data_IF_554368578454
#
_entry.id   IF_554368578454
#
_cell.length_a   1.000
_cell.length_b   1.000
_cell.length_c   1.000
_cell.angle_alpha   90.00
_cell.angle_beta   90.00
_cell.angle_gamma   90.00
#
_symmetry.space_group_name_H-M   'P 1'
#
loop_
_entity.id
_entity.type
_entity.pdbx_description
1 polymer ?
#
# COMPACT_ATOMS: atom_id res chain seq x y z
N UNK A 1 25.62 -18.06 21.68
CA UNK A 1 24.77 -17.86 20.69
C UNK A 1 24.32 -16.15 20.80
N UNK A 2 25.09 -15.90 19.36
CA UNK A 2 24.89 -14.77 18.46
C UNK A 2 23.43 -14.62 17.96
N UNK A 3 22.32 -14.15 18.19
CA UNK A 3 20.89 -14.01 17.60
C UNK A 3 21.70 -12.62 16.70
N UNK A 4 22.13 -13.50 15.19
CA UNK A 4 22.18 -12.59 14.03
C UNK A 4 20.62 -12.19 13.58
N UNK A 5 20.13 -11.24 14.19
CA UNK A 5 19.21 -10.54 14.02
C UNK A 5 19.23 -9.45 12.42
N UNK A 6 18.99 -10.41 11.37
CA UNK A 6 18.85 -9.68 9.85
C UNK A 6 18.14 -8.58 10.27
N UNK A 7 18.90 -7.39 10.64
CA UNK A 7 17.84 -6.24 10.29
C UNK A 7 17.77 -5.86 8.87
N UNK A 8 16.42 -6.60 8.80
CA UNK A 8 16.30 -5.93 6.92
C UNK A 8 15.80 -4.70 6.68
N UNK A 9 17.28 -3.78 6.92
CA UNK A 9 17.45 -2.09 6.80
C UNK A 9 17.85 -1.79 5.09
N UNK A 10 17.65 -3.16 4.60
CA UNK A 10 17.30 -2.30 2.92
C UNK A 10 16.27 -1.95 2.82
N UNK A 11 16.41 -0.48 2.91
CA UNK A 11 15.71 0.39 2.57
C UNK A 11 14.91 0.11 1.44
N UNK A 12 13.45 -0.37 1.13
CA UNK A 12 12.96 -0.50 0.08
C UNK A 12 13.01 0.58 -0.84
N UNK A 13 13.31 0.72 -2.14
CA UNK A 13 13.25 2.07 -3.33
C UNK A 13 11.68 2.36 -3.12
N UNK A 14 11.77 4.11 -2.75
CA UNK A 14 10.78 4.06 -2.58
C UNK A 14 9.76 4.07 -3.90
N UNK A 15 8.10 3.47 -3.65
CA UNK A 15 7.40 3.02 -4.87
C UNK A 15 5.85 3.68 -4.72
N UNK A 16 5.66 3.57 -5.97
CA UNK A 16 4.29 4.41 -6.12
C UNK A 16 2.83 3.44 -5.75
N UNK A 17 2.07 3.75 -4.83
CA UNK A 17 1.08 3.11 -4.52
C UNK A 17 -0.15 2.95 -5.91
N UNK A 18 -0.57 1.69 -5.64
CA UNK A 18 -1.80 2.07 -7.41
C UNK A 18 -3.36 1.99 -6.50
N UNK A 19 -3.18 2.19 -5.09
CA UNK A 19 -4.41 2.67 -4.75
C UNK A 19 -4.72 4.64 -4.82
N UNK A 20 -3.62 5.25 -4.44
CA UNK A 20 -3.95 6.44 -3.59
C UNK A 20 -2.62 6.92 -4.77
N UNK A 21 -2.01 7.01 -5.63
CA UNK A 21 -0.60 7.36 -6.15
C UNK A 21 0.38 7.78 -5.44
N UNK A 22 0.37 7.88 -3.75
CA UNK A 22 1.82 8.57 -3.27
C UNK A 22 3.02 7.51 -3.75
N UNK A 23 3.69 8.18 -3.58
CA UNK A 23 5.11 7.49 -3.63
C UNK A 23 5.74 7.30 -2.07
N UNK A 24 5.97 6.15 -1.77
CA UNK A 24 5.52 5.53 -0.29
C UNK A 24 6.72 4.52 -0.30
N UNK A 25 7.78 4.47 1.06
CA UNK A 25 8.78 3.66 1.30
C UNK A 25 8.04 2.40 2.26
N UNK A 26 7.04 2.26 2.67
CA UNK A 26 6.40 1.08 3.50
C UNK A 26 5.40 0.88 2.69
N UNK A 27 5.29 -0.18 1.98
CA UNK A 27 4.24 -0.75 0.93
C UNK A 27 4.60 -2.89 0.73
N UNK A 28 3.02 -2.52 0.91
CA UNK A 28 3.14 -4.15 0.27
C UNK A 28 3.26 -4.37 -1.54
N UNK A 29 4.13 -5.72 -1.43
CA UNK A 29 3.96 -5.73 -3.17
C UNK A 29 3.09 -7.40 -3.23
N UNK A 30 2.45 -6.96 -4.13
CA UNK A 30 1.07 -8.02 -4.70
C UNK A 30 1.65 -8.80 -5.75
N UNK A 31 1.45 -10.19 -6.27
CA UNK A 31 2.23 -10.55 -7.33
C UNK A 31 0.42 -11.35 -8.09
N UNK A 32 0.42 -10.54 -9.15
CA UNK A 32 -1.20 -11.64 -9.82
C UNK A 32 -1.01 -12.91 -10.37
N UNK A 33 -1.65 -13.95 -10.38
CA UNK A 33 -1.32 -14.80 -11.00
C UNK A 33 -0.57 -14.54 -12.72
N UNK A 34 -1.13 -13.72 -13.29
CA UNK A 34 -0.25 -13.18 -14.21
C UNK A 34 1.20 -12.71 -14.38
N UNK A 35 1.52 -12.58 -12.57
CA UNK A 35 2.62 -12.03 -13.06
C UNK A 35 2.79 -10.29 -13.09
N UNK A 36 1.54 -9.57 -12.98
CA UNK A 36 1.70 -8.52 -12.25
C UNK A 36 1.85 -7.90 -11.25
N UNK A 37 2.59 -7.11 -11.15
CA UNK A 37 2.97 -6.46 -9.57
C UNK A 37 2.16 -5.03 -9.19
N UNK A 38 1.58 -5.23 -8.29
CA UNK A 38 0.82 -4.35 -7.74
C UNK A 38 1.18 -3.99 -5.99
N UNK A 39 1.10 -2.90 -6.18
CA UNK A 39 2.08 -2.18 -5.10
C UNK A 39 1.35 -1.22 -4.75
N UNK A 40 1.16 -1.72 -3.04
CA UNK A 40 0.17 -0.75 -2.20
C UNK A 40 0.67 -0.61 -1.08
N UNK A 41 0.19 1.19 -0.79
CA UNK A 41 1.19 1.64 0.35
C UNK A 41 -0.12 0.97 1.75
N UNK A 42 0.58 1.01 2.82
CA UNK A 42 0.58 0.44 3.96
C UNK A 42 -0.65 1.17 4.66
N UNK A 43 -1.04 2.40 4.21
CA UNK A 43 -1.98 3.09 5.04
C UNK A 43 -3.32 2.80 4.09
N UNK A 44 -3.36 2.17 2.78
CA UNK A 44 -4.59 1.66 1.71
C UNK A 44 -4.68 -0.09 2.28
N UNK A 45 -3.96 -0.76 2.44
CA UNK A 45 -4.28 -2.12 3.20
C UNK A 45 -4.71 -1.90 4.46
N UNK A 46 -3.92 -1.41 5.02
CA UNK A 46 -5.03 -1.21 6.21
C UNK A 46 -6.59 -0.62 6.20
N UNK A 47 -6.90 -0.07 5.58
CA UNK A 47 -8.19 0.88 5.22
C UNK A 47 -8.85 -0.41 4.56
N UNK A 48 -8.00 -1.58 3.92
CA UNK A 48 -9.09 -2.99 3.21
C UNK A 48 -9.33 -3.20 3.84
N UNK A 49 -8.31 -4.22 4.59
CA UNK A 49 -8.42 -5.15 5.88
C UNK A 49 -9.32 -4.85 7.20
N UNK A 50 -9.86 -3.56 7.43
CA UNK A 50 -10.60 -2.94 8.30
C UNK A 50 -11.89 -2.86 7.88
N UNK A 51 -12.19 -3.14 6.45
CA UNK A 51 -13.47 -2.50 5.67
C UNK A 51 -13.77 -1.23 5.62
N UNK A 52 -12.81 -0.24 5.73
CA UNK A 52 -12.91 0.97 5.64
C UNK A 52 -13.42 1.81 4.56
N UNK A 53 -12.86 1.17 3.20
CA UNK A 53 -13.45 1.75 2.33
C UNK A 53 -14.53 1.21 1.60
N UNK A 54 -15.07 0.12 2.01
CA UNK A 54 -16.18 -0.96 1.97
C UNK A 54 -17.82 -0.05 1.26
N UNK A 55 -17.30 1.55 0.77
CA UNK A 55 -18.23 1.93 -0.22
C UNK A 55 -17.91 1.46 -1.72
N UNK A 56 -19.20 0.83 -2.27
CA UNK A 56 -19.30 0.60 -4.18
C UNK A 56 -18.28 1.26 -5.06
N UNK A 57 -18.69 2.93 -4.60
CA UNK A 57 -18.63 3.59 -5.48
C UNK A 57 -17.20 4.91 -5.01
N UNK A 58 -16.31 4.24 -4.10
CA UNK A 58 -14.84 4.69 -4.54
C UNK A 58 -14.26 4.95 -5.76
N UNK A 59 -14.64 5.93 -6.10
CA UNK A 59 -13.41 6.17 -7.74
C UNK A 59 -12.65 7.10 -7.35
N UNK A 60 -10.96 6.62 -8.00
CA UNK A 60 -10.00 7.72 -8.30
C UNK A 60 -10.32 8.91 -8.96
N UNK A 61 -11.72 9.62 -9.72
CA UNK A 61 -12.01 10.17 -10.25
C UNK A 61 -12.63 11.65 -9.41
N UNK A 62 -12.51 11.27 -7.96
CA UNK A 62 -13.09 11.98 -6.69
C UNK A 62 -11.85 13.15 -6.43
N UNK A 63 -10.96 13.22 -7.05
CA UNK A 63 -10.08 14.24 -6.53
C UNK A 63 -10.49 15.66 -6.17
N UNK A 64 -11.26 15.82 -5.61
CA UNK A 64 -12.26 16.76 -4.57
C UNK A 64 -12.43 16.37 -3.77
N UNK A 65 -12.35 15.77 -2.97
CA UNK A 65 -13.12 14.94 -1.89
C UNK A 65 -12.00 15.27 -0.67
N UNK A 66 -12.35 15.79 0.20
CA UNK A 66 -11.85 15.36 1.49
C UNK A 66 -11.30 14.46 1.98
N UNK A 67 -10.39 13.33 2.09
CA UNK A 67 -10.15 12.27 3.22
C UNK A 67 -10.53 13.03 4.58
N UNK A 68 -11.75 11.88 5.49
CA UNK A 68 -12.14 12.03 6.47
C UNK A 68 -10.96 11.87 7.38
N UNK A 69 -10.37 13.04 8.34
CA UNK A 69 -9.26 12.26 9.50
C UNK A 69 -9.54 11.43 10.35
#
# INVERSE_FOLDING_TARGET
MSEEYLDNTGSKPTARCSECDRNVERYYEFISPTNETRIVCWQCQMRDEKGFNAKRDFSRRGRRGVIPR
#
